data_IF_441700602194
#
_entry.id   IF_441700602194
#
_cell.length_a   1.000
_cell.length_b   1.000
_cell.length_c   1.000
_cell.angle_alpha   90.00
_cell.angle_beta   90.00
_cell.angle_gamma   90.00
#
_symmetry.space_group_name_H-M   'P 1'
#
loop_
_entity.id
_entity.type
_entity.pdbx_description
1 polymer ?
#
# COMPACT_ATOMS: atom_id res chain seq x y z
N UNK A 1 0.55 2.37 3.48
CA UNK A 1 -0.22 0.90 3.72
C UNK A 1 0.25 -0.70 2.76
N UNK A 2 0.90 -1.27 3.65
CA UNK A 2 1.56 -2.29 2.18
C UNK A 2 1.29 -3.67 2.63
N UNK A 3 0.96 -4.41 1.98
CA UNK A 3 0.83 -5.94 1.76
C UNK A 3 1.90 -6.93 1.09
N UNK A 4 2.88 -7.31 2.34
CA UNK A 4 4.37 -8.11 1.90
C UNK A 4 3.62 -9.68 1.69
N UNK A 5 2.70 -9.56 1.12
CA UNK A 5 1.99 -11.36 1.34
C UNK A 5 1.20 -11.51 0.01
N UNK A 6 1.61 -10.07 -0.93
CA UNK A 6 1.10 -10.41 -2.22
C UNK A 6 1.95 -11.46 -3.04
N UNK A 7 1.02 -12.68 -4.22
CA UNK A 7 -0.27 -13.06 -3.65
C UNK A 7 -0.90 -13.68 -2.75
N UNK A 8 0.13 -14.61 -1.88
CA UNK A 8 -0.04 -15.39 -1.21
C UNK A 8 1.54 -15.54 -0.01
N UNK A 9 1.25 -15.54 1.32
CA UNK A 9 2.31 -15.39 2.02
C UNK A 9 3.48 -16.72 1.83
N UNK A 10 2.89 -17.64 1.76
CA UNK A 10 3.70 -18.79 0.67
C UNK A 10 4.92 -18.60 -0.69
N UNK A 11 3.72 -18.08 -1.46
CA UNK A 11 4.61 -17.83 -2.99
C UNK A 11 4.43 -16.04 -3.11
N UNK A 12 5.33 -15.27 -2.31
CA UNK A 12 4.70 -13.54 -1.78
C UNK A 12 5.60 -13.29 -3.07
N UNK A 13 5.62 -13.62 -4.96
CA UNK A 13 5.71 -12.74 -5.89
C UNK A 13 5.43 -11.50 -6.32
N UNK A 14 4.68 -10.68 -5.71
CA UNK A 14 4.59 -9.26 -5.82
C UNK A 14 4.90 -8.77 -4.73
N UNK A 15 5.66 -9.36 -4.06
CA UNK A 15 5.80 -8.11 -2.38
C UNK A 15 6.94 -7.30 -2.69
N UNK A 16 6.42 -6.19 -2.27
CA UNK A 16 5.02 -5.60 -1.69
C UNK A 16 3.97 -4.83 -2.22
N UNK A 17 2.93 -5.16 -2.44
CA UNK A 17 1.82 -4.64 -2.84
C UNK A 17 1.61 -3.37 -2.05
N UNK A 18 1.68 -2.45 -2.64
CA UNK A 18 1.41 -1.31 -1.78
C UNK A 18 -0.19 -1.32 -1.81
N UNK A 19 -1.26 -0.50 -0.74
CA UNK A 19 -2.22 -0.05 -0.87
C UNK A 19 -2.68 1.18 -0.83
N UNK A 20 -1.66 1.81 -0.04
CA UNK A 20 -2.45 3.27 0.00
C UNK A 20 -0.73 3.62 0.26
N UNK A 21 -0.16 5.31 -0.20
CA UNK A 21 0.67 5.74 -0.15
C UNK A 21 -0.01 7.41 -0.01
N UNK A 22 0.42 8.47 1.39
CA UNK A 22 0.36 9.24 1.40
C UNK A 22 1.43 10.31 1.90
N UNK A 23 2.12 11.82 1.32
CA UNK A 23 2.89 12.47 1.74
C UNK A 23 3.02 13.66 1.90
N UNK A 24 3.56 14.32 2.74
CA UNK A 24 3.20 15.91 2.96
C UNK A 24 2.22 15.80 3.71
N UNK A 25 1.67 15.02 4.89
CA UNK A 25 0.92 15.26 5.86
C UNK A 25 1.73 16.36 6.80
N UNK A 26 0.27 17.23 6.76
CA UNK A 26 0.59 18.28 8.06
C UNK A 26 0.15 17.68 9.77
N UNK A 27 0.91 17.49 10.29
CA UNK A 27 0.90 16.99 11.56
C UNK A 27 0.08 15.78 11.66
N UNK A 28 -1.12 15.37 11.71
CA UNK A 28 -2.03 14.01 11.90
C UNK A 28 -3.43 14.17 10.53
N UNK A 29 -2.88 15.91 9.55
CA UNK A 29 -3.71 16.17 8.94
C UNK A 29 -4.15 15.36 7.51
N UNK A 30 -4.75 14.36 7.53
CA UNK A 30 -4.21 13.25 6.76
C UNK A 30 -4.84 13.61 5.18
N UNK A 31 -6.10 14.56 5.28
CA UNK A 31 -6.58 15.11 3.89
C UNK A 31 -6.10 16.22 3.61
N UNK A 32 -4.77 17.16 3.96
CA UNK A 32 -4.22 17.86 3.31
C UNK A 32 -2.88 17.48 2.76
N UNK A 33 -2.82 15.83 2.95
CA UNK A 33 -1.35 15.00 2.37
C UNK A 33 -1.49 15.09 1.05
N UNK A 34 -0.38 15.07 -0.12
CA UNK A 34 -0.35 14.55 -1.21
C UNK A 34 -0.35 13.01 -1.43
N UNK A 35 -1.59 12.61 -1.98
CA UNK A 35 -1.47 11.25 -1.51
C UNK A 35 -0.94 10.80 -3.26
N UNK A 36 -0.15 10.05 -3.61
CA UNK A 36 0.62 9.54 -4.79
C UNK A 36 0.40 7.94 -5.08
N UNK A 37 -0.34 7.53 -4.28
CA UNK A 37 -1.25 5.93 -4.50
C UNK A 37 -2.24 6.24 -3.62
N UNK A 38 -4.00 6.33 -4.35
CA UNK A 38 -4.66 6.15 -3.92
C UNK A 38 -5.00 5.16 -3.10
N UNK A 39 -6.00 4.95 -1.88
CA UNK A 39 -6.38 3.79 -1.07
C UNK A 39 -6.96 2.71 -1.67
N UNK A 40 -6.70 1.72 -1.55
CA UNK A 40 -7.34 -0.35 -2.55
C UNK A 40 -7.64 -0.23 -0.75
N UNK A 41 -9.05 -0.96 -0.54
CA UNK A 41 -8.62 -2.13 0.52
C UNK A 41 -7.99 -3.31 0.26
N UNK A 42 -8.49 -4.48 1.32
CA UNK A 42 -8.15 -5.46 1.34
C UNK A 42 -8.96 -6.24 0.54
N UNK A 43 -7.66 -6.82 -0.72
CA UNK A 43 -7.98 -8.00 -1.72
C UNK A 43 -7.18 -9.70 -2.02
N UNK A 44 -7.14 -9.99 -0.58
CA UNK A 44 -6.42 -11.13 -0.45
C UNK A 44 -7.09 -12.32 -1.78
N UNK A 45 -6.58 -13.03 -2.71
CA UNK A 45 -7.23 -14.23 -3.70
C UNK A 45 -7.56 -15.04 -2.67
N UNK A 46 -8.90 -15.91 -2.97
CA UNK A 46 -9.06 -17.03 -2.64
C UNK A 46 -8.35 -17.92 -2.05
N UNK A 47 -8.04 -18.48 -1.13
CA UNK A 47 -7.00 -19.75 -1.02
C UNK A 47 -5.80 -19.54 -1.05
N UNK A 48 -5.76 -17.84 -0.16
CA UNK A 48 -4.58 -17.41 -0.50
C UNK A 48 -4.16 -17.22 1.53
N UNK A 49 -5.02 -17.52 2.28
CA UNK A 49 -4.80 -16.80 3.51
C UNK A 49 -4.83 -16.28 3.86
N UNK A 50 -4.36 -15.76 5.32
CA UNK A 50 -3.98 -14.52 5.75
C UNK A 50 -3.30 -13.37 4.96
N UNK A 51 -3.09 -12.47 4.62
CA UNK A 51 -2.55 -11.55 4.49
C UNK A 51 -2.41 -10.23 5.43
N UNK A 52 -1.34 -9.97 5.64
CA UNK A 52 -1.04 -8.51 6.52
C UNK A 52 -0.97 -7.34 6.11
N UNK A 53 -1.74 -6.68 6.65
CA UNK A 53 -1.88 -4.76 5.85
C UNK A 53 -1.40 -4.34 7.10
N UNK A 54 0.03 -3.63 6.37
CA UNK A 54 0.57 -2.95 7.42
C UNK A 54 0.83 -1.14 7.43
N UNK A 55 0.50 -0.79 7.98
CA UNK A 55 0.39 0.81 8.40
C UNK A 55 1.79 1.05 8.67
N UNK A 56 2.65 1.67 8.03
CA UNK A 56 3.71 2.73 8.24
C UNK A 56 3.76 3.80 8.39
N UNK A 57 3.75 4.95 9.39
CA UNK A 57 4.33 6.44 9.57
C UNK A 57 5.60 7.00 9.36
N UNK A 58 5.98 7.74 8.73
CA UNK A 58 7.54 7.84 8.72
C UNK A 58 7.21 9.94 9.38
N UNK A 59 7.79 9.82 10.13
CA UNK A 59 8.85 11.39 10.06
C UNK A 59 9.17 11.57 8.36
N UNK A 60 9.19 13.06 8.35
CA UNK A 60 10.07 13.67 6.78
C UNK A 60 10.77 14.56 7.60
N UNK A 61 11.90 15.15 7.26
CA UNK A 61 13.02 15.90 6.80
C UNK A 61 13.18 16.89 6.78
N UNK A 62 11.44 16.90 5.42
CA UNK A 62 10.49 18.55 5.12
C UNK A 62 9.83 17.96 4.11
N UNK A 63 9.68 18.78 3.52
CA UNK A 63 8.35 18.57 2.25
C UNK A 63 9.49 17.77 1.09
N UNK A 64 8.76 16.62 0.61
CA UNK A 64 9.40 15.66 0.04
C UNK A 64 8.61 16.26 -1.74
N UNK A 65 9.87 15.91 -2.67
CA UNK A 65 9.31 16.28 -3.88
C UNK A 65 9.22 14.63 -4.41
N UNK A 66 8.14 14.10 -4.63
CA UNK A 66 8.34 12.76 -4.93
C UNK A 66 7.91 12.67 -6.62
N UNK A 67 9.21 11.82 -7.63
CA UNK A 67 8.99 11.43 -8.83
C UNK A 67 8.33 10.01 -8.95
N UNK A 68 7.59 9.33 -7.89
CA UNK A 68 6.87 8.19 -8.04
C UNK A 68 5.05 9.01 -9.12
N UNK A 69 4.50 8.25 -10.14
CA UNK A 69 3.50 8.31 -10.65
C UNK A 69 2.30 8.01 -9.71
N UNK A 70 1.35 9.20 -9.74
CA UNK A 70 0.31 9.15 -9.41
C UNK A 70 -0.62 7.84 -9.81
N UNK A 71 -0.76 7.31 -8.63
CA UNK A 71 -1.75 5.87 -9.26
C UNK A 71 -3.02 6.31 -8.51
N UNK A 72 -4.08 5.84 -9.44
CA UNK A 72 -5.58 6.54 -8.82
C UNK A 72 -5.97 4.66 -8.10
N UNK A 73 -6.88 4.94 -7.31
CA UNK A 73 -7.76 3.68 -7.04
C UNK A 73 -7.90 2.77 -7.73
N UNK A 74 -8.56 3.06 -9.29
CA UNK A 74 -8.49 1.80 -10.36
C UNK A 74 -7.72 1.19 -11.07
N UNK A 75 -6.37 1.27 -10.54
CA UNK A 75 -5.24 0.65 -11.38
C UNK A 75 -4.53 -0.34 -10.33
N UNK A 76 -4.55 -1.08 -10.67
CA UNK A 76 -2.92 -2.18 -10.11
C UNK A 76 -1.72 -1.40 -10.62
N UNK A 77 -1.53 -1.51 -11.55
CA UNK A 77 -0.69 -1.23 -12.28
C UNK A 77 0.62 -0.16 -11.67
N UNK A 78 2.10 -0.26 -10.99
CA UNK A 78 2.70 0.17 -10.11
C UNK A 78 2.91 -0.31 -8.95
N UNK A 79 1.86 -0.71 -8.31
CA UNK A 79 1.74 -1.34 -7.06
C UNK A 79 2.30 -2.27 -6.75
N UNK A 80 2.56 -3.20 -7.38
CA UNK A 80 3.11 -5.12 -7.16
C UNK A 80 5.17 -4.34 -6.88
N UNK A 81 5.29 -5.60 -6.40
CA UNK A 81 6.84 -5.31 -6.10
C UNK A 81 7.29 -3.75 -5.76
N UNK A 82 6.50 -2.99 -4.81
CA UNK A 82 7.12 -1.95 -4.11
C UNK A 82 7.82 -2.08 -2.97
N UNK A 83 8.82 -1.38 -2.56
CA UNK A 83 9.49 -1.60 -1.47
C UNK A 83 9.26 -0.01 -0.33
N UNK A 84 8.52 -0.80 0.45
CA UNK A 84 8.55 0.52 1.48
C UNK A 84 10.10 0.97 2.40
N UNK A 85 10.74 -0.04 2.38
CA UNK A 85 12.43 0.61 2.89
C UNK A 85 12.92 0.94 1.94
N UNK A 86 13.00 1.26 0.10
CA UNK A 86 13.67 1.98 -0.52
C UNK A 86 13.22 3.10 -0.44
N UNK A 87 11.81 3.22 -0.71
CA UNK A 87 10.85 4.41 -0.31
C UNK A 87 11.61 5.33 0.81
N UNK A 88 11.75 4.61 2.15
CA UNK A 88 11.93 5.19 3.06
C UNK A 88 13.34 5.85 2.98
N UNK A 89 14.27 5.04 2.37
CA UNK A 89 15.92 5.56 2.06
C UNK A 89 15.73 6.69 0.97
N UNK A 90 15.24 6.30 -0.27
CA UNK A 90 15.67 7.51 -1.01
C UNK A 90 14.56 8.63 -0.64
N UNK A 91 14.08 9.29 0.98
CA UNK A 91 13.45 10.30 1.15
C UNK A 91 14.12 10.62 2.20
N UNK A 92 14.98 9.65 2.79
CA UNK A 92 15.74 9.88 4.25
C UNK A 92 14.78 9.57 5.41
N UNK A 93 13.59 9.22 5.69
CA UNK A 93 12.52 9.09 6.05
C UNK A 93 13.24 8.32 7.78
N UNK A 94 12.30 8.75 8.75
CA UNK A 94 12.61 7.83 9.74
C UNK A 94 10.90 7.47 10.14
N UNK A 95 11.05 6.25 10.84
CA UNK A 95 9.32 5.31 11.28
C UNK A 95 9.43 5.86 12.34
N UNK A 96 8.45 6.74 12.53
CA UNK A 96 7.48 6.78 13.76
C UNK A 96 6.37 6.53 14.38
N UNK A 97 5.53 6.20 13.44
CA UNK A 97 4.85 4.58 13.86
C UNK A 97 4.23 3.42 13.25
N UNK A 98 3.88 2.56 13.88
CA UNK A 98 3.25 1.51 12.76
C UNK A 98 1.96 0.48 13.61
N UNK A 99 1.28 0.04 12.32
CA UNK A 99 0.06 -0.72 12.94
C UNK A 99 -0.10 -1.86 11.75
N UNK A 100 -0.61 -3.28 12.20
CA UNK A 100 -1.44 -3.67 11.18
C UNK A 100 -2.46 -4.90 11.52
N UNK A 101 -3.06 -4.83 10.55
CA UNK A 101 -3.65 -6.67 10.83
C UNK A 101 -3.86 -7.41 9.96
N UNK A 102 -4.79 -8.17 9.59
CA UNK A 102 -4.97 -9.20 8.87
C UNK A 102 -6.24 -9.70 7.81
N UNK A 103 -6.64 -9.84 6.84
CA UNK A 103 -7.18 -10.48 5.83
C UNK A 103 -6.84 -11.57 5.51
N UNK A 104 -8.73 -12.10 4.96
CA UNK A 104 -8.44 -12.90 3.93
C UNK A 104 -9.58 -12.64 3.24
N UNK A 105 -9.91 -14.01 1.89
CA UNK A 105 -10.46 -13.45 1.36
C UNK A 105 -11.88 -13.80 1.76
N UNK A 106 -12.99 -12.49 1.53
CA UNK A 106 -14.04 -12.72 1.25
C UNK A 106 -15.17 -12.03 0.19
N UNK A 107 -16.39 -12.10 -0.14
CA UNK A 107 -16.60 -11.67 -1.40
C UNK A 107 -16.62 -10.67 -1.75
N UNK A 108 -16.70 -9.29 -0.66
CA UNK A 108 -15.92 -8.01 -1.03
C UNK A 108 -14.78 -7.92 -1.98
N UNK A 109 -13.56 -9.01 -1.67
CA UNK A 109 -12.54 -8.60 -2.21
C UNK A 109 -12.64 -8.70 -3.47
N UNK A 110 -13.52 -9.38 -4.21
CA UNK A 110 -14.00 -9.06 -5.74
C UNK A 110 -14.43 -8.24 -6.49
N UNK A 111 -14.96 -7.67 -5.42
CA UNK A 111 -15.13 -5.67 -5.58
C UNK A 111 -13.74 -5.58 -6.26
N UNK A 112 -12.61 -5.36 -4.82
CA UNK A 112 -11.55 -4.68 -5.10
C UNK A 112 -11.24 -5.08 -6.59
N UNK A 113 -10.80 -6.09 -6.76
CA UNK A 113 -10.34 -7.07 -7.78
C UNK A 113 -10.66 -6.38 -9.31
N UNK A 114 -12.34 -6.28 -9.17
CA UNK A 114 -12.92 -5.37 -10.51
C UNK A 114 -12.56 -3.93 -10.30
N UNK A 115 -12.34 -3.45 -9.26
CA UNK A 115 -11.89 -1.63 -8.97
C UNK A 115 -10.72 -1.68 -10.06
N UNK A 116 -9.86 -2.57 -9.39
CA UNK A 116 -8.25 -2.62 -9.77
C UNK A 116 -8.16 -3.03 -11.60
N UNK A 117 -8.92 -3.46 -11.81
CA UNK A 117 -9.37 -3.89 -13.31
C UNK A 117 -8.08 -5.50 -13.35
N UNK A 118 -8.25 -5.73 -11.91
CA UNK A 118 -7.71 -7.60 -12.30
C UNK A 118 -9.08 -8.73 -12.47
N UNK A 119 -8.77 -8.73 -13.59
CA UNK A 119 -9.90 -9.94 -13.84
C UNK A 119 -9.90 -11.29 -13.27
N UNK A 120 -10.78 -11.86 -12.94
CA UNK A 120 -10.93 -13.40 -12.68
C UNK A 120 -11.06 -13.91 -13.85
#
# INVERSE_FOLDING_TARGET
>A
MTDPDAPSRQDPKFREFHHWLVVNIPGSDLARGKVLSDYVGSGPPQGTGLHRYVFIVYEQPGALQCDEPIIPRNSAEHRRSFSIRKFASKYKLRPAAGNFYQAEYDPSTDLVHKQLGLRK
#
